data_IF_014128767366
#
_entry.id   IF_014128767366
#
_cell.length_a   1.000
_cell.length_b   1.000
_cell.length_c   1.000
_cell.angle_alpha   90.00
_cell.angle_beta   90.00
_cell.angle_gamma   90.00
#
_symmetry.space_group_name_H-M   'P 1'
#
loop_
_entity.id
_entity.type
_entity.pdbx_description
1 polymer ?
#
# COMPACT_ATOMS: atom_id res chain seq x y z
N UNK A 1 22.07 -24.82 -5.12
CA UNK A 1 21.18 -23.59 -4.53
C UNK A 1 21.04 -23.51 -3.39
N UNK A 2 21.95 -22.16 -3.19
CA UNK A 2 22.29 -22.26 -1.48
C UNK A 2 20.47 -21.99 -0.87
N UNK A 3 19.75 -22.54 -0.28
CA UNK A 3 18.60 -22.42 0.76
C UNK A 3 18.21 -21.30 1.01
N UNK A 4 17.50 -19.81 0.71
CA UNK A 4 17.28 -19.16 1.46
C UNK A 4 16.61 -19.56 2.75
N UNK A 5 17.46 -19.34 3.74
CA UNK A 5 16.62 -19.25 5.32
C UNK A 5 15.62 -18.21 5.53
N UNK A 6 14.39 -18.71 6.20
CA UNK A 6 13.60 -17.71 6.25
C UNK A 6 13.94 -17.03 7.62
N UNK A 7 14.23 -15.53 7.86
CA UNK A 7 15.01 -14.75 8.91
C UNK A 7 13.97 -14.84 9.68
N UNK A 8 12.97 -15.23 9.71
CA UNK A 8 11.50 -15.11 10.95
C UNK A 8 11.06 -16.15 11.67
N UNK A 9 11.81 -17.19 11.27
CA UNK A 9 11.77 -18.39 12.15
C UNK A 9 12.49 -19.40 12.31
N UNK A 10 12.86 -19.93 13.74
CA UNK A 10 13.72 -20.43 14.63
C UNK A 10 13.56 -21.93 14.25
N UNK A 11 14.89 -22.18 14.36
CA UNK A 11 14.62 -24.17 14.36
C UNK A 11 14.03 -25.38 14.56
N UNK A 12 12.62 -24.80 14.87
CA UNK A 12 11.49 -25.53 15.60
C UNK A 12 10.49 -25.06 14.88
N UNK A 13 10.55 -24.12 13.56
CA UNK A 13 9.33 -23.21 12.99
C UNK A 13 8.74 -22.46 13.42
N UNK A 14 9.01 -21.90 14.55
CA UNK A 14 8.08 -20.61 15.21
C UNK A 14 8.57 -19.64 14.88
N UNK A 15 7.81 -18.47 14.52
CA UNK A 15 7.66 -17.14 14.36
C UNK A 15 8.19 -16.53 15.27
N UNK A 16 9.56 -15.63 15.04
CA UNK A 16 10.37 -14.48 16.02
C UNK A 16 10.98 -13.74 15.25
N UNK A 17 10.63 -12.87 15.42
CA UNK A 17 11.54 -11.51 15.67
C UNK A 17 12.47 -11.59 15.27
N UNK A 18 13.39 -11.26 14.28
CA UNK A 18 14.58 -11.14 14.02
C UNK A 18 15.35 -10.27 14.96
N UNK A 19 16.89 -10.83 15.76
CA UNK A 19 17.78 -9.88 16.40
C UNK A 19 18.49 -8.94 15.82
N UNK A 20 18.10 -7.85 15.65
CA UNK A 20 19.25 -6.35 15.41
C UNK A 20 20.23 -5.84 16.21
N UNK A 21 20.35 -6.55 17.40
CA UNK A 21 21.43 -5.88 18.29
C UNK A 21 22.93 -5.75 17.77
N UNK A 22 23.42 -6.72 17.26
CA UNK A 22 24.62 -6.63 16.90
C UNK A 22 24.69 -5.51 15.12
N UNK A 23 23.53 -5.52 14.36
CA UNK A 23 24.07 -5.08 12.96
C UNK A 23 24.50 -3.26 14.05
N UNK A 24 24.97 -3.15 12.75
CA UNK A 24 25.61 -1.47 12.45
C UNK A 24 24.27 -0.56 12.28
N UNK A 25 23.81 0.89 12.96
CA UNK A 25 22.86 1.91 12.66
C UNK A 25 23.57 2.28 10.67
N UNK A 26 22.63 2.01 10.06
CA UNK A 26 22.92 3.10 8.54
C UNK A 26 21.58 4.10 8.19
N UNK A 27 21.49 4.52 7.71
CA UNK A 27 20.23 4.89 6.83
C UNK A 27 19.63 4.01 5.76
N UNK A 28 18.10 4.35 5.78
CA UNK A 28 17.17 3.24 5.64
C UNK A 28 16.16 4.35 5.10
N UNK A 29 15.94 3.75 4.12
CA UNK A 29 14.54 4.78 2.95
C UNK A 29 14.00 3.28 2.51
N UNK A 30 12.64 3.37 2.12
CA UNK A 30 11.76 2.72 1.74
C UNK A 30 10.92 3.46 0.83
N UNK A 31 10.16 3.36 -0.04
CA UNK A 31 8.69 3.36 -1.04
C UNK A 31 8.14 2.75 -0.95
N UNK A 32 6.60 2.63 -1.00
CA UNK A 32 5.59 2.18 -1.53
C UNK A 32 4.56 3.53 -2.61
N UNK A 33 3.76 2.55 -2.75
CA UNK A 33 2.60 2.58 -3.72
C UNK A 33 1.73 1.99 -3.83
N UNK A 34 0.16 2.58 -3.90
CA UNK A 34 -0.90 1.75 -4.14
C UNK A 34 -1.83 3.01 -5.33
N UNK A 35 -2.98 2.23 -4.86
CA UNK A 35 -4.19 2.77 -5.51
C UNK A 35 -5.61 2.71 -5.39
N UNK A 36 -6.43 3.48 -5.45
CA UNK A 36 -8.08 3.39 -4.94
C UNK A 36 -8.61 3.75 -6.32
N UNK A 37 -9.57 2.95 -7.07
CA UNK A 37 -10.54 2.75 -8.26
C UNK A 37 -11.37 3.12 -7.73
N UNK A 38 -12.57 4.28 -8.75
CA UNK A 38 -13.84 4.08 -7.74
C UNK A 38 -14.81 4.79 -9.12
N UNK A 39 -16.14 4.74 -9.20
CA UNK A 39 -17.07 4.89 -9.92
C UNK A 39 -16.77 6.52 -10.44
N UNK A 40 -16.91 6.48 -11.61
CA UNK A 40 -17.11 8.21 -12.26
C UNK A 40 -17.93 9.35 -11.04
N UNK A 41 -18.67 9.44 -11.19
CA UNK A 41 -19.69 10.47 -10.34
C UNK A 41 -19.12 10.21 -8.56
N UNK A 42 -18.49 9.58 -7.89
CA UNK A 42 -17.63 9.35 -6.92
C UNK A 42 -16.32 10.43 -7.09
N UNK A 43 -15.36 9.42 -8.25
CA UNK A 43 -14.23 10.39 -8.66
C UNK A 43 -14.34 12.14 -8.64
N UNK A 44 -15.40 12.30 -9.64
CA UNK A 44 -16.39 13.61 -9.65
C UNK A 44 -16.33 14.61 -8.36
N UNK A 45 -17.06 13.93 -7.31
CA UNK A 45 -16.98 14.61 -5.79
C UNK A 45 -15.24 14.48 -5.19
N UNK A 46 -14.82 13.64 -5.32
CA UNK A 46 -13.65 13.61 -5.25
C UNK A 46 -12.76 14.72 -5.08
N UNK A 47 -12.44 15.09 -6.96
CA UNK A 47 -12.04 15.70 -7.57
C UNK A 47 -12.25 17.76 -7.44
N UNK A 48 -13.78 17.37 -7.13
CA UNK A 48 -13.96 18.88 -6.88
C UNK A 48 -14.11 19.37 -5.33
N UNK A 49 -13.55 18.57 -4.69
CA UNK A 49 -13.46 18.25 -3.03
C UNK A 49 -15.08 18.50 -2.36
N UNK A 50 -15.87 17.85 -3.04
CA UNK A 50 -17.25 17.86 -2.46
C UNK A 50 -17.95 16.21 -1.34
N UNK A 51 -17.15 15.72 -1.04
CA UNK A 51 -16.80 15.07 -0.71
C UNK A 51 -17.87 14.91 1.09
N UNK A 52 -18.48 14.64 1.49
CA UNK A 52 -19.56 15.41 3.21
C UNK A 52 -18.23 15.30 4.18
N UNK A 53 -17.14 14.36 4.08
CA UNK A 53 -16.34 14.33 5.08
C UNK A 53 -14.99 15.58 5.42
N UNK A 54 -15.41 15.64 3.67
CA UNK A 54 -14.01 16.80 3.78
C UNK A 54 -13.28 16.58 3.10
N UNK A 55 -11.70 16.91 2.48
CA UNK A 55 -10.47 17.09 1.91
C UNK A 55 -10.21 15.32 2.30
N UNK A 56 -10.77 14.63 1.03
CA UNK A 56 -10.20 13.22 0.98
C UNK A 56 -8.63 13.12 0.68
N UNK A 57 -7.77 13.95 0.31
CA UNK A 57 -6.85 13.34 -0.24
C UNK A 57 -5.73 13.84 1.08
N UNK A 58 -5.91 14.96 1.57
CA UNK A 58 -5.21 15.60 2.78
C UNK A 58 -5.56 14.73 4.08
N UNK A 59 -6.42 14.56 4.23
CA UNK A 59 -6.74 13.36 5.39
C UNK A 59 -6.23 11.98 5.34
N UNK A 60 -6.45 11.56 4.07
CA UNK A 60 -5.38 10.26 3.77
C UNK A 60 -3.93 10.11 3.53
N UNK A 61 -3.57 11.29 3.39
CA UNK A 61 -2.21 11.54 3.64
C UNK A 61 -1.96 11.34 5.23
N UNK A 62 -2.75 12.47 6.43
CA UNK A 62 -2.49 12.28 7.50
C UNK A 62 -2.51 10.91 7.90
N UNK A 63 -3.60 10.51 7.92
CA UNK A 63 -3.70 8.92 7.84
C UNK A 63 -2.53 7.96 7.75
N UNK A 64 -2.08 8.11 6.88
CA UNK A 64 -0.85 7.62 6.59
C UNK A 64 0.22 7.76 7.04
N UNK A 65 0.66 9.06 6.96
CA UNK A 65 1.61 9.17 8.25
C UNK A 65 1.48 8.46 9.58
N UNK A 66 0.21 8.92 10.20
CA UNK A 66 -0.52 8.29 11.29
C UNK A 66 -0.23 6.62 11.55
N UNK A 67 -0.16 5.38 10.32
CA UNK A 67 0.08 4.81 10.36
C UNK A 67 1.33 3.47 9.93
N UNK A 68 2.32 4.72 9.12
CA UNK A 68 3.96 4.74 9.74
C UNK A 68 4.08 4.52 10.84
N UNK A 69 3.99 5.79 11.40
CA UNK A 69 3.94 5.47 13.28
C UNK A 69 3.69 4.19 14.37
N UNK A 70 2.60 3.47 13.81
CA UNK A 70 1.71 2.71 14.45
C UNK A 70 2.43 1.13 13.41
N UNK A 71 3.14 1.07 12.80
CA UNK A 71 3.38 -0.31 11.93
C UNK A 71 3.57 -1.33 13.18
N UNK A 72 4.53 -0.96 14.00
CA UNK A 72 4.63 -2.35 14.78
C UNK A 72 3.51 -3.14 16.12
N UNK A 73 2.59 -1.83 16.07
CA UNK A 73 1.28 -1.68 16.63
C UNK A 73 0.51 -2.73 15.87
N UNK A 74 0.28 -3.01 14.92
CA UNK A 74 -0.27 -3.32 13.20
C UNK A 74 0.58 -5.15 12.81
N UNK A 75 1.80 -4.74 13.11
CA UNK A 75 2.36 -6.25 12.41
C UNK A 75 3.32 -6.69 13.29
N UNK A 76 2.86 -7.87 13.89
CA UNK A 76 3.60 -8.65 15.02
C UNK A 76 4.79 -9.05 15.29
N UNK A 77 6.03 -9.05 13.90
CA UNK A 77 7.03 -8.69 13.77
C UNK A 77 7.82 -7.95 13.36
N UNK A 78 7.22 -6.75 13.46
CA UNK A 78 7.97 -5.34 13.35
C UNK A 78 8.68 -4.55 14.41
N UNK A 79 9.83 -4.31 14.56
CA UNK A 79 10.41 -3.29 15.47
C UNK A 79 9.68 -2.35 15.96
N UNK A 80 9.20 -1.59 17.04
CA UNK A 80 9.32 -0.35 17.51
C UNK A 80 9.99 0.68 16.58
N UNK A 81 9.98 1.68 15.57
CA UNK A 81 10.87 2.52 15.25
C UNK A 81 10.62 3.96 15.20
N UNK A 82 11.80 4.60 15.35
CA UNK A 82 11.98 6.23 15.77
C UNK A 82 12.26 6.64 14.18
N UNK A 83 11.19 7.00 13.68
CA UNK A 83 11.02 7.63 12.11
C UNK A 83 11.64 8.60 12.39
N UNK A 84 13.02 9.24 11.36
CA UNK A 84 13.05 10.62 11.10
C UNK A 84 12.57 10.67 9.96
N UNK A 85 11.41 10.29 9.08
CA UNK A 85 10.85 11.20 7.95
C UNK A 85 10.09 10.27 7.85
N UNK A 86 8.67 10.39 7.49
CA UNK A 86 7.49 9.78 6.57
C UNK A 86 6.50 11.36 5.45
N UNK A 87 7.02 10.77 4.33
CA UNK A 87 6.02 11.80 3.38
C UNK A 87 4.77 10.66 2.72
N UNK A 88 3.63 11.22 2.92
CA UNK A 88 2.74 10.48 2.17
C UNK A 88 2.13 11.35 1.18
N UNK A 89 1.79 11.10 0.29
CA UNK A 89 1.29 12.08 -1.19
C UNK A 89 0.30 10.75 -1.94
N UNK A 90 -0.69 11.80 -1.75
CA UNK A 90 -2.14 11.33 -2.10
C UNK A 90 -2.69 12.09 -4.09
N UNK A 91 -2.55 11.36 -4.99
CA UNK A 91 -2.96 12.55 -6.25
C UNK A 91 -4.02 11.94 -7.10
N UNK A 92 -4.67 12.79 -7.29
CA UNK A 92 -5.82 12.18 -8.40
C UNK A 92 -5.32 11.50 -9.47
N UNK A 93 -6.04 10.23 -10.33
CA UNK A 93 -5.65 9.81 -11.71
C UNK A 93 -6.92 9.58 -12.39
N UNK A 94 -7.00 10.71 -13.02
CA UNK A 94 -7.64 10.05 -14.24
C UNK A 94 -7.67 9.32 -15.31
N UNK A 95 -6.58 8.69 -15.25
CA UNK A 95 -6.67 7.14 -16.25
C UNK A 95 -6.93 5.97 -15.39
N UNK A 96 -7.20 6.21 -14.44
CA UNK A 96 -7.97 5.08 -12.85
C UNK A 96 -9.32 5.41 -12.51
N UNK A 97 -9.92 6.30 -13.09
CA UNK A 97 -11.01 7.32 -11.84
C UNK A 97 -10.61 6.79 -10.72
N UNK A 98 -9.47 7.56 -10.00
CA UNK A 98 -9.07 7.21 -8.92
C UNK A 98 -8.34 8.03 -8.35
N UNK A 99 -7.41 7.54 -7.10
CA UNK A 99 -6.58 8.61 -6.56
C UNK A 99 -5.41 7.23 -6.15
N UNK A 100 -3.82 7.64 -6.74
CA UNK A 100 -2.61 7.22 -6.83
C UNK A 100 -2.09 7.22 -5.03
N UNK A 101 -1.96 6.78 -4.11
CA UNK A 101 -0.89 7.37 -2.83
C UNK A 101 0.41 6.75 -3.16
N UNK A 102 1.56 7.76 -2.78
CA UNK A 102 2.99 7.05 -2.74
C UNK A 102 3.59 7.03 -1.10
N UNK A 103 3.94 6.36 -0.50
CA UNK A 103 4.65 6.48 1.12
C UNK A 103 5.72 6.67 0.33
N UNK A 104 6.62 6.95 1.13
CA UNK A 104 7.88 7.15 1.65
C UNK A 104 8.49 7.10 3.38
N UNK A 105 9.32 6.38 4.11
CA UNK A 105 9.71 6.56 5.14
C UNK A 105 11.10 6.24 5.15
N UNK A 106 11.60 6.96 5.95
CA UNK A 106 13.18 6.96 6.12
C UNK A 106 13.35 7.15 8.01
N UNK A 107 14.73 6.37 8.18
CA UNK A 107 15.65 6.39 9.53
C UNK A 107 17.07 5.85 9.30
N UNK A 108 17.70 6.13 10.61
CA UNK A 108 18.99 5.84 10.61
C UNK A 108 18.89 4.61 11.88
N UNK A 109 19.09 3.78 11.07
CA UNK A 109 18.83 2.51 12.37
C UNK A 109 19.46 0.62 12.22
N UNK A 110 19.04 -0.46 12.59
CA UNK A 110 19.43 -1.11 12.39
C UNK A 110 18.99 -2.28 11.30
N UNK A 111 17.48 -1.65 11.11
CA UNK A 111 16.50 -2.47 10.20
C UNK A 111 16.35 -1.67 9.06
N UNK A 112 14.94 -2.16 8.10
CA UNK A 112 14.77 -1.18 7.21
C UNK A 112 13.40 -0.88 8.14
N UNK A 113 12.92 0.00 6.87
CA UNK A 113 11.94 0.24 7.20
C UNK A 113 10.40 0.37 5.89
N UNK A 114 10.74 -0.70 5.18
CA UNK A 114 9.97 -1.47 4.36
C UNK A 114 8.13 -1.70 4.55
N UNK A 115 8.15 -1.61 5.50
CA UNK A 115 6.66 -1.98 6.66
C UNK A 115 5.93 -0.54 7.00
N UNK A 116 7.11 0.03 7.32
CA UNK A 116 6.21 1.61 7.49
C UNK A 116 5.76 2.10 6.43
N UNK A 117 6.74 2.04 5.34
CA UNK A 117 6.26 2.31 3.79
C UNK A 117 4.67 1.54 3.43
N UNK A 118 4.56 0.86 3.34
CA UNK A 118 3.82 0.15 2.67
C UNK A 118 2.11 0.39 4.28
N UNK A 119 2.75 0.41 5.37
CA UNK A 119 1.43 -0.04 6.22
C UNK A 119 0.79 1.85 5.88
N UNK A 120 1.44 2.73 5.65
CA UNK A 120 1.68 4.36 5.33
C UNK A 120 0.32 4.52 3.93
N UNK A 121 0.92 3.63 3.43
CA UNK A 121 0.41 3.49 1.89
C UNK A 121 -1.43 3.19 2.59
N UNK A 122 -1.06 1.76 2.58
CA UNK A 122 -2.59 1.09 2.82
C UNK A 122 -3.80 1.88 4.01
N UNK A 123 -2.88 2.83 4.83
CA UNK A 123 -3.47 3.36 5.88
C UNK A 123 -4.10 4.75 5.00
N UNK A 124 -3.82 4.63 4.25
CA UNK A 124 -3.92 5.77 3.62
C UNK A 124 -5.08 5.67 2.43
N UNK A 125 -4.95 4.56 1.59
CA UNK A 125 -5.88 4.14 0.82
C UNK A 125 -7.27 3.81 1.48
N UNK A 126 -7.33 2.86 2.33
CA UNK A 126 -8.41 2.88 3.39
C UNK A 126 -8.65 3.71 3.91
N UNK A 127 -8.29 4.87 4.40
CA UNK A 127 -8.86 6.33 4.66
C UNK A 127 -9.56 6.87 3.45
N UNK A 128 -9.14 6.74 1.83
CA UNK A 128 -9.70 7.03 0.94
C UNK A 128 -11.11 6.38 1.35
N UNK A 129 -11.04 4.97 0.81
CA UNK A 129 -12.06 4.29 0.68
C UNK A 129 -13.30 4.55 1.84
N UNK A 130 -13.29 4.94 3.20
CA UNK A 130 -14.07 5.08 3.83
C UNK A 130 -14.44 6.04 3.67
N UNK A 131 -13.92 7.60 3.67
CA UNK A 131 -14.34 8.66 2.93
C UNK A 131 -15.37 8.97 2.15
N UNK A 132 -15.25 7.54 0.52
CA UNK A 132 -16.15 7.59 -0.19
C UNK A 132 -17.01 6.79 -0.05
N UNK A 133 -16.90 5.72 0.68
CA UNK A 133 -17.82 4.52 0.97
C UNK A 133 -19.42 4.92 0.39
N UNK A 134 -19.80 5.95 1.31
CA UNK A 134 -21.16 6.68 0.64
C UNK A 134 -21.60 6.83 -0.38
N UNK A 135 -20.74 7.21 -1.53
CA UNK A 135 -21.15 7.64 -2.65
C UNK A 135 -20.52 6.51 -3.44
N UNK A 136 -19.50 5.78 -2.97
CA UNK A 136 -19.42 4.14 -4.29
C UNK A 136 -18.95 3.03 -3.28
N UNK A 137 -19.64 2.11 -2.53
CA UNK A 137 -19.27 1.09 -2.16
C UNK A 137 -18.32 0.17 -2.87
N UNK A 138 -18.70 0.08 -4.24
CA UNK A 138 -17.93 -0.55 -5.42
C UNK A 138 -16.26 -0.04 -5.16
N UNK A 139 -16.17 0.66 -4.57
CA UNK A 139 -14.50 1.58 -4.63
C UNK A 139 -13.32 0.27 -4.27
N UNK A 140 -12.21 0.15 -4.99
CA UNK A 140 -11.66 -0.82 -4.73
C UNK A 140 -10.36 -0.15 -4.49
N UNK A 141 -9.77 -1.16 -3.83
CA UNK A 141 -8.67 -0.50 -2.36
C UNK A 141 -7.18 -1.40 -3.24
N UNK A 142 -6.31 -1.27 -3.55
CA UNK A 142 -4.94 -2.11 -4.65
C UNK A 142 -4.91 -2.06 -5.82
N UNK A 143 -3.46 -2.27 -6.58
CA UNK A 143 -3.02 -3.03 -5.49
C UNK A 143 -1.71 -2.20 -4.81
N UNK A 144 -1.41 -2.61 -3.69
CA UNK A 144 0.05 -1.86 -2.95
C UNK A 144 1.21 -2.49 -3.01
N UNK A 145 2.25 -2.12 -3.28
CA UNK A 145 3.90 -2.39 -3.41
C UNK A 145 4.49 -1.83 -2.75
N UNK A 146 5.71 -2.25 -2.82
CA UNK A 146 7.31 -2.01 -2.34
C UNK A 146 7.50 -0.98 -3.68
N UNK A 147 8.47 0.04 -4.33
CA UNK A 147 9.42 0.70 -5.07
C UNK A 147 10.89 0.42 -4.38
N UNK A 148 10.74 0.69 -3.99
CA UNK A 148 12.20 0.96 -3.84
C UNK A 148 12.63 0.83 -2.08
N UNK A 149 13.94 -0.22 -1.67
CA UNK A 149 14.42 0.04 -0.28
C UNK A 149 15.58 0.17 -0.53
N UNK A 150 16.32 1.14 0.50
CA UNK A 150 17.64 1.23 0.73
C UNK A 150 18.50 1.41 1.95
N UNK A 151 19.51 1.00 1.67
CA UNK A 151 20.26 0.69 2.80
C UNK A 151 20.75 -0.26 3.18
N UNK A 152 21.75 -1.05 4.92
CA UNK A 152 21.84 -2.00 5.17
C UNK A 152 22.70 -2.95 4.53
N UNK A 153 23.04 -4.05 4.56
CA UNK A 153 23.66 -4.74 4.10
C UNK A 153 23.00 -5.28 2.46
N UNK A 154 21.69 -5.76 2.07
CA UNK A 154 21.40 -6.23 1.15
C UNK A 154 21.33 -4.64 0.25
N UNK A 155 21.85 -3.58 0.97
CA UNK A 155 21.58 -2.53 -0.76
C UNK A 155 20.53 -1.92 -0.90
N UNK A 156 20.72 -1.27 -1.80
CA UNK A 156 19.55 -0.90 -3.04
C UNK A 156 18.77 -1.74 -3.47
N UNK A 157 17.72 -2.17 -3.61
CA UNK A 157 16.50 -2.90 -4.54
C UNK A 157 15.08 -1.56 -4.96
N UNK A 158 14.85 -2.27 -6.21
CA UNK A 158 14.21 -1.53 -7.10
C UNK A 158 13.39 -2.54 -7.45
N UNK A 159 11.63 -1.94 -7.60
CA UNK A 159 10.43 -2.99 -8.16
C UNK A 159 10.72 -2.85 -9.35
N UNK A 160 10.74 -4.24 -10.12
CA UNK A 160 10.80 -4.17 -11.78
C UNK A 160 9.62 -3.43 -12.17
N UNK A 161 9.07 -2.56 -12.99
CA UNK A 161 7.82 -2.41 -13.78
C UNK A 161 6.79 -3.06 -13.60
N UNK A 162 5.80 -3.45 -13.34
CA UNK A 162 4.76 -4.22 -13.49
C UNK A 162 4.43 -4.49 -15.02
N UNK A 163 4.96 -5.77 -15.36
CA UNK A 163 4.80 -6.58 -16.61
C UNK A 163 3.14 -6.12 -16.68
N UNK A 164 3.12 -5.35 -18.31
CA UNK A 164 1.52 -5.38 -18.42
C UNK A 164 0.69 -6.45 -18.49
N UNK A 165 0.00 -6.14 -17.48
CA UNK A 165 -1.36 -7.16 -17.36
C UNK A 165 -1.99 -7.50 -19.08
N UNK A 166 -2.04 -8.67 -19.21
CA UNK A 166 -2.76 -8.89 -20.33
C UNK A 166 -4.39 -8.25 -20.02
N UNK A 167 -4.94 -7.53 -20.99
CA UNK A 167 -6.15 -6.83 -21.26
C UNK A 167 -7.12 -8.55 -20.64
N UNK A 168 -8.11 -8.00 -19.76
CA UNK A 168 -8.82 -9.50 -19.78
C UNK A 168 -9.99 -9.29 -21.30
N UNK A 169 -9.81 -10.87 -21.29
CA UNK A 169 -10.72 -11.20 -22.73
C UNK A 169 -11.75 -10.74 -21.84
N UNK A 170 -12.75 -10.09 -23.16
CA UNK A 170 -14.17 -9.61 -23.24
C UNK A 170 -14.68 -11.12 -22.72
N UNK A 171 -15.13 -11.35 -21.79
CA UNK A 171 -15.94 -11.89 -21.36
C UNK A 171 -17.56 -11.89 -22.09
N UNK A 172 -17.64 -12.75 -23.04
CA UNK A 172 -18.98 -12.42 -24.27
C UNK A 172 -20.04 -13.25 -23.44
N UNK A 173 -21.22 -12.41 -22.90
CA UNK A 173 -22.42 -13.36 -22.36
C UNK A 173 -22.96 -13.68 -23.65
N UNK A 174 -23.56 -15.36 -23.07
CA UNK A 174 -23.81 -16.20 -23.98
C UNK A 174 -24.69 -15.75 -24.20
N UNK A 175 -26.23 -15.85 -25.20
CA UNK A 175 -27.66 -15.09 -25.26
C UNK A 175 -27.97 -16.44 -24.84
N UNK A 176 -29.49 -15.96 -23.82
CA UNK A 176 -30.19 -17.04 -23.17
C UNK A 176 -31.48 -17.22 -24.24
N UNK A 177 -30.87 -18.50 -24.27
CA UNK A 177 -32.13 -19.27 -25.21
C UNK A 177 -33.43 -19.12 -24.73
N UNK A 178 -34.24 -18.52 -26.16
CA UNK A 178 -35.84 -18.54 -25.86
C UNK A 178 -36.78 -19.88 -26.11
N UNK A 179 -37.25 -19.81 -24.60
CA UNK A 179 -38.22 -20.79 -24.30
C UNK A 179 -39.26 -20.52 -25.42
N UNK A 180 -39.46 -21.76 -26.28
CA UNK A 180 -41.04 -21.81 -26.96
C UNK A 180 -41.91 -22.21 -26.04
N UNK A 181 -43.51 -21.81 -25.47
CA UNK A 181 -44.26 -22.58 -25.00
C UNK A 181 -45.10 -23.04 -26.30
N UNK A 182 -45.51 -24.61 -26.46
CA UNK A 182 -46.58 -24.77 -26.98
C UNK A 182 -47.52 -25.17 -25.99
#
# INVERSE_FOLDING_TARGET
MKRRSLSHVDADGRARMVDVGAKRATARRAVAEGAVTMGAAAFGLVKANRIAKGDVLRVAELAGIGGAKRTADLIPLCHPLRLDHVAVRATLDAKLPGVRVRAEARLTGRTGVEMEALTACAVALLTIYDMVKAADRGTIVGPIRLLLKSGGRSGTWHAEAPAKTPRAGRVTAKPKGRTTKR
#
